data_IF_894251069451
#
_entry.id   IF_894251069451
#
_cell.length_a   1.000
_cell.length_b   1.000
_cell.length_c   1.000
_cell.angle_alpha   90.00
_cell.angle_beta   90.00
_cell.angle_gamma   90.00
#
_symmetry.space_group_name_H-M   'P 1'
#
loop_
_entity.id
_entity.type
_entity.pdbx_description
1 polymer ?
#
# COMPACT_ATOMS: atom_id res chain seq x y z
N UNK A 1 -16.70 14.89 -57.07
CA UNK A 1 -17.83 15.09 -56.14
C UNK A 1 -18.66 14.29 -56.10
N UNK A 2 -18.65 12.92 -55.41
CA UNK A 2 -19.83 12.01 -55.40
C UNK A 2 -20.30 11.99 -54.51
N UNK A 3 -21.34 12.01 -53.99
CA UNK A 3 -22.04 11.87 -52.63
C UNK A 3 -22.83 10.60 -52.64
N UNK A 4 -22.20 9.52 -51.50
CA UNK A 4 -23.08 8.25 -50.79
C UNK A 4 -23.56 8.40 -49.83
N UNK A 5 -25.37 8.70 -50.40
CA UNK A 5 -25.76 8.14 -49.51
C UNK A 5 -26.33 6.95 -48.59
N UNK A 6 -26.08 6.70 -47.25
CA UNK A 6 -25.93 5.72 -46.95
C UNK A 6 -27.52 5.78 -46.41
N UNK A 7 -28.26 4.73 -46.04
CA UNK A 7 -29.36 4.29 -45.84
C UNK A 7 -30.02 4.66 -44.19
N UNK A 8 -30.75 4.87 -44.06
CA UNK A 8 -31.29 5.07 -42.88
C UNK A 8 -32.08 3.73 -42.01
N UNK A 9 -31.38 3.08 -41.06
CA UNK A 9 -31.81 2.27 -40.63
C UNK A 9 -32.95 2.44 -39.07
N UNK A 10 -34.17 2.29 -39.04
CA UNK A 10 -35.05 2.79 -38.36
C UNK A 10 -34.92 1.84 -37.02
N UNK A 11 -35.39 2.28 -35.99
CA UNK A 11 -34.77 2.05 -34.75
C UNK A 11 -35.96 0.85 -34.17
N UNK A 12 -35.46 -0.44 -33.73
CA UNK A 12 -35.93 -1.30 -32.87
C UNK A 12 -36.92 -1.00 -32.02
N UNK A 13 -37.36 -1.57 -31.18
CA UNK A 13 -38.09 -1.23 -30.43
C UNK A 13 -38.05 -2.73 -29.74
N UNK A 14 -37.26 -2.98 -28.68
CA UNK A 14 -36.95 -4.05 -27.41
C UNK A 14 -38.26 -4.05 -26.97
N UNK A 15 -38.76 -5.15 -26.86
CA UNK A 15 -40.33 -5.45 -25.89
C UNK A 15 -39.75 -5.82 -24.69
N UNK A 16 -40.21 -4.94 -23.36
CA UNK A 16 -39.62 -5.84 -22.07
C UNK A 16 -40.01 -7.00 -21.86
N UNK A 17 -39.49 -7.62 -21.01
CA UNK A 17 -39.13 -9.22 -20.97
C UNK A 17 -39.46 -9.14 -19.15
N UNK A 18 -40.59 -9.96 -18.74
CA UNK A 18 -41.14 -9.79 -17.55
C UNK A 18 -40.30 -10.84 -16.62
N UNK A 19 -40.21 -10.21 -15.14
CA UNK A 19 -39.22 -10.50 -14.02
C UNK A 19 -40.08 -11.67 -13.91
N UNK A 20 -39.00 -12.85 -13.55
CA UNK A 20 -39.34 -13.97 -13.09
C UNK A 20 -39.03 -13.36 -11.29
N UNK A 21 -40.43 -13.57 -10.61
CA UNK A 21 -39.87 -13.62 -8.78
C UNK A 21 -39.19 -14.67 -8.30
N UNK A 22 -38.19 -14.81 -7.99
CA UNK A 22 -37.34 -16.31 -7.21
C UNK A 22 -38.54 -16.60 -5.78
N UNK A 23 -38.65 -17.57 -6.31
CA UNK A 23 -39.31 -18.28 -4.55
C UNK A 23 -38.20 -18.62 -3.68
N UNK A 24 -38.81 -17.82 -1.82
CA UNK A 24 -38.04 -18.23 -1.15
C UNK A 24 -38.11 -19.64 -0.67
N UNK A 25 -37.18 -20.13 -0.83
CA UNK A 25 -36.75 -21.59 0.00
C UNK A 25 -36.29 -21.18 1.30
N UNK A 26 -37.02 -22.19 2.15
CA UNK A 26 -37.15 -22.25 3.87
C UNK A 26 -35.71 -22.56 4.05
N UNK A 27 -34.91 -22.31 4.66
CA UNK A 27 -33.60 -22.96 5.23
C UNK A 27 -34.09 -24.29 6.16
N UNK A 28 -33.74 -25.28 5.72
CA UNK A 28 -33.99 -26.68 6.92
C UNK A 28 -33.22 -26.51 8.26
N UNK A 29 -33.48 -26.65 9.44
CA UNK A 29 -32.58 -26.76 10.65
C UNK A 29 -32.19 -27.68 10.20
N UNK A 30 -30.66 -27.85 10.19
CA UNK A 30 -29.71 -29.18 10.44
C UNK A 30 -29.23 -29.33 12.17
N UNK A 31 -29.53 -30.14 12.67
CA UNK A 31 -29.20 -30.84 14.09
C UNK A 31 -28.11 -30.79 14.29
N UNK A 32 -27.80 -30.38 15.46
CA UNK A 32 -26.67 -30.19 15.87
C UNK A 32 -26.19 -31.53 16.08
N UNK A 33 -24.66 -32.42 16.19
CA UNK A 33 -24.30 -33.33 16.47
C UNK A 33 -23.48 -32.89 17.40
N UNK A 34 -23.46 -33.48 18.60
CA UNK A 34 -22.55 -33.06 19.69
C UNK A 34 -21.32 -33.91 19.58
N UNK A 35 -20.11 -33.35 19.39
CA UNK A 35 -18.47 -33.38 19.32
C UNK A 35 -18.02 -33.98 21.09
N UNK A 36 -17.35 -35.06 21.30
CA UNK A 36 -16.77 -34.95 22.50
C UNK A 36 -15.67 -33.64 22.36
N UNK A 37 -15.48 -32.83 23.49
CA UNK A 37 -15.19 -32.27 24.02
C UNK A 37 -13.18 -33.01 24.64
N UNK A 38 -11.95 -32.88 23.89
CA UNK A 38 -10.79 -33.69 23.76
C UNK A 38 -9.72 -32.22 24.39
N UNK A 39 -9.92 -32.38 26.00
CA UNK A 39 -8.92 -32.02 26.59
C UNK A 39 -7.77 -31.75 26.34
N UNK A 40 -6.64 -31.47 25.32
CA UNK A 40 -5.39 -31.13 25.26
C UNK A 40 -4.19 -30.27 26.06
N UNK A 41 -4.18 -30.94 27.23
CA UNK A 41 -2.99 -29.87 27.69
C UNK A 41 -1.66 -29.52 27.36
N UNK A 42 -1.56 -28.26 27.22
CA UNK A 42 -0.21 -27.63 26.28
C UNK A 42 1.09 -28.19 27.32
N UNK A 43 1.73 -29.12 27.08
CA UNK A 43 2.94 -29.34 27.13
C UNK A 43 4.06 -28.07 26.96
N UNK A 44 4.25 -27.42 27.66
CA UNK A 44 6.13 -26.57 26.99
C UNK A 44 6.58 -27.26 27.36
N UNK A 45 7.09 -26.97 26.30
CA UNK A 45 8.81 -27.61 26.19
C UNK A 45 9.56 -26.15 26.65
N UNK A 46 10.13 -26.38 27.74
CA UNK A 46 11.55 -25.48 28.14
C UNK A 46 12.38 -25.49 27.30
N UNK A 47 12.33 -24.14 26.34
CA UNK A 47 13.83 -23.63 25.60
C UNK A 47 15.31 -23.19 26.13
N UNK A 48 15.72 -24.43 25.94
CA UNK A 48 17.01 -24.02 26.70
C UNK A 48 17.79 -23.21 25.81
N UNK A 49 18.96 -21.96 26.74
CA UNK A 49 19.62 -20.78 26.26
C UNK A 49 20.61 -21.40 25.24
N UNK A 50 20.29 -20.75 24.13
CA UNK A 50 21.39 -20.40 23.02
C UNK A 50 22.92 -19.67 23.48
N UNK A 51 24.11 -20.55 23.31
CA UNK A 51 25.37 -19.90 23.48
C UNK A 51 26.08 -18.51 22.78
N UNK A 52 26.29 -17.65 23.82
CA UNK A 52 26.81 -16.28 23.35
C UNK A 52 28.10 -16.44 22.17
N UNK A 53 28.20 -16.55 21.05
CA UNK A 53 29.56 -16.74 20.27
C UNK A 53 30.68 -15.17 20.50
N UNK A 54 31.55 -16.45 21.23
CA UNK A 54 32.77 -15.27 21.66
C UNK A 54 33.52 -14.88 19.82
N UNK A 55 34.00 -13.35 20.42
CA UNK A 55 35.07 -13.28 19.12
C UNK A 55 36.37 -13.19 18.86
N UNK A 56 36.82 -14.12 18.09
CA UNK A 56 38.07 -14.57 18.13
C UNK A 56 39.30 -12.54 17.58
N UNK A 57 40.43 -12.56 18.50
CA UNK A 57 41.23 -11.14 18.25
C UNK A 57 42.05 -11.11 16.77
N UNK A 58 41.64 -10.50 16.14
CA UNK A 58 42.40 -10.25 14.93
C UNK A 58 44.01 -9.70 15.02
N UNK A 59 44.52 -10.06 14.08
CA UNK A 59 45.92 -10.86 14.28
C UNK A 59 46.55 -9.17 13.27
N UNK A 60 48.03 -8.98 13.50
CA UNK A 60 49.27 -8.49 13.24
C UNK A 60 48.87 -7.14 12.24
N UNK A 61 49.50 -6.45 13.05
CA UNK A 61 50.41 -5.20 12.50
C UNK A 61 51.56 -5.09 11.25
N UNK A 62 51.06 -4.72 10.08
CA UNK A 62 52.24 -4.85 9.31
C UNK A 62 53.07 -3.36 9.11
N UNK A 63 54.71 -3.01 9.28
CA UNK A 63 55.14 -2.33 9.32
C UNK A 63 54.68 -1.21 8.47
N UNK A 64 55.30 0.00 8.55
CA UNK A 64 55.42 0.96 8.08
C UNK A 64 56.30 1.30 6.62
N UNK A 65 56.13 1.40 5.30
CA UNK A 65 56.93 1.52 4.30
C UNK A 65 57.57 2.83 4.08
N UNK A 66 59.13 3.36 4.49
CA UNK A 66 59.56 4.86 4.78
C UNK A 66 59.46 5.64 3.31
N UNK A 67 58.98 5.12 2.24
CA UNK A 67 58.95 6.43 1.28
C UNK A 67 58.19 6.53 0.77
N UNK A 68 57.27 7.61 1.42
CA UNK A 68 56.28 8.64 0.84
C UNK A 68 56.85 9.87 0.51
N UNK A 69 56.72 10.50 -1.00
CA UNK A 69 57.09 11.94 -0.97
C UNK A 69 56.06 13.12 -0.61
N UNK A 70 56.79 13.97 -0.34
CA UNK A 70 56.34 15.44 0.62
C UNK A 70 55.01 15.77 -0.27
N UNK A 71 54.09 15.43 1.31
CA UNK A 71 52.51 15.96 1.01
C UNK A 71 52.71 17.59 0.62
N UNK A 72 52.30 17.94 -0.75
CA UNK A 72 52.04 18.96 -0.96
C UNK A 72 50.58 19.75 -0.13
N UNK A 73 50.75 20.90 0.96
CA UNK A 73 49.82 21.75 1.74
C UNK A 73 48.38 21.61 1.36
N UNK A 74 47.22 20.94 1.72
CA UNK A 74 46.23 21.06 0.47
C UNK A 74 45.25 22.20 1.63
N UNK A 75 44.89 23.03 0.63
CA UNK A 75 44.23 24.13 1.43
C UNK A 75 42.62 23.71 2.41
N UNK A 76 42.49 24.23 3.70
CA UNK A 76 41.40 23.59 4.34
C UNK A 76 40.07 23.98 3.28
N UNK A 77 39.48 22.78 3.51
CA UNK A 77 38.50 21.95 3.26
C UNK A 77 36.99 22.87 3.80
N UNK A 78 36.47 23.54 3.03
CA UNK A 78 35.45 24.80 3.65
C UNK A 78 34.07 23.66 4.52
N UNK A 79 33.90 23.76 5.55
CA UNK A 79 32.89 23.16 6.02
C UNK A 79 31.89 23.30 5.89
N UNK A 80 30.97 22.64 5.19
CA UNK A 80 29.43 23.43 4.73
C UNK A 80 29.07 23.29 6.01
N UNK A 81 28.66 24.22 6.64
CA UNK A 81 27.09 24.23 7.72
C UNK A 81 26.18 23.07 7.50
N UNK A 82 25.31 23.16 8.28
CA UNK A 82 24.56 22.08 8.14
C UNK A 82 23.27 22.73 7.35
N UNK A 83 22.33 21.77 6.43
CA UNK A 83 22.00 22.25 5.32
C UNK A 83 20.69 22.40 5.98
N UNK A 84 19.57 23.69 5.99
CA UNK A 84 18.31 23.53 6.43
C UNK A 84 18.17 22.39 5.58
N UNK A 85 16.86 21.40 6.75
CA UNK A 85 16.02 20.50 6.12
C UNK A 85 14.65 21.40 5.98
N UNK A 86 14.42 20.82 4.54
CA UNK A 86 12.84 21.68 4.61
C UNK A 86 12.06 20.79 5.11
N UNK A 87 11.11 21.88 6.30
CA UNK A 87 9.65 21.41 6.72
C UNK A 87 8.45 21.21 5.68
N UNK A 88 8.62 20.37 5.16
CA UNK A 88 7.71 19.66 4.39
C UNK A 88 6.29 19.93 5.53
N UNK A 89 5.39 20.13 4.88
CA UNK A 89 4.00 20.42 5.92
C UNK A 89 3.13 19.65 5.64
N UNK A 90 2.50 18.93 6.62
CA UNK A 90 2.04 17.51 7.07
C UNK A 90 1.32 17.87 6.57
N UNK A 91 0.38 16.74 5.52
CA UNK A 91 -0.40 16.54 4.74
C UNK A 91 -1.94 16.80 5.75
N UNK A 92 -3.06 17.61 4.85
CA UNK A 92 -4.03 17.95 6.25
C UNK A 92 -5.39 17.01 5.30
N UNK A 93 -6.09 16.26 6.57
CA UNK A 93 -7.43 15.87 6.46
C UNK A 93 -8.73 17.03 6.61
N UNK A 94 -9.37 17.69 6.15
CA UNK A 94 -10.43 18.70 6.34
C UNK A 94 -11.74 18.69 5.95
N UNK A 95 -12.58 18.58 6.73
CA UNK A 95 -13.88 18.40 6.64
C UNK A 95 -14.43 19.48 5.79
N UNK A 96 -14.88 19.39 4.07
CA UNK A 96 -15.64 20.28 3.53
C UNK A 96 -16.89 20.47 3.94
N UNK A 97 -16.88 21.36 4.74
CA UNK A 97 -18.69 21.85 5.16
C UNK A 97 -19.28 22.43 4.43
N UNK A 98 -20.19 21.49 2.88
CA UNK A 98 -20.90 22.01 2.63
C UNK A 98 -22.34 21.71 3.29
N UNK A 99 -22.97 22.99 3.34
CA UNK A 99 -24.33 23.12 4.18
C UNK A 99 -25.23 21.94 3.17
N UNK A 100 -25.39 20.32 3.55
CA UNK A 100 -27.20 19.80 3.14
C UNK A 100 -26.65 18.70 2.20
N UNK A 101 -25.76 18.29 2.34
CA UNK A 101 -25.48 16.46 2.16
C UNK A 101 -24.22 16.55 1.95
N UNK A 102 -23.10 15.20 2.77
CA UNK A 102 -22.18 14.79 2.92
C UNK A 102 -21.11 16.04 3.39
N UNK A 103 -20.69 15.76 4.59
CA UNK A 103 -19.31 16.11 5.12
C UNK A 103 -18.67 15.55 4.85
N UNK A 104 -18.61 15.65 3.53
CA UNK A 104 -17.17 15.55 2.54
C UNK A 104 -15.97 16.04 2.96
N UNK A 105 -15.16 15.19 3.62
CA UNK A 105 -13.47 15.32 3.62
C UNK A 105 -13.36 15.95 2.13
N UNK A 106 -12.60 17.09 2.24
CA UNK A 106 -11.67 17.09 1.44
C UNK A 106 -10.37 16.41 1.45
N UNK A 107 -10.41 15.38 0.62
CA UNK A 107 -9.57 14.23 0.39
C UNK A 107 -8.70 14.49 -0.33
N UNK A 108 -7.49 15.00 0.50
CA UNK A 108 -6.26 14.63 -0.39
C UNK A 108 -6.37 13.95 -0.89
N UNK A 109 -5.83 13.93 -2.05
CA UNK A 109 -5.52 12.44 -2.90
C UNK A 109 -3.74 12.84 -2.26
N UNK A 110 -3.39 11.22 -1.47
CA UNK A 110 -2.30 11.37 -1.12
C UNK A 110 -1.28 11.02 -1.89
N UNK A 111 -0.02 11.77 -2.58
CA UNK A 111 0.80 11.31 -3.35
C UNK A 111 1.27 9.98 -2.91
N UNK A 112 1.72 9.02 -3.23
CA UNK A 112 2.16 7.35 -2.82
C UNK A 112 3.43 7.95 -2.60
N UNK A 113 4.34 9.37 -3.05
CA UNK A 113 5.62 9.31 -2.33
C UNK A 113 6.16 9.60 -0.69
N UNK A 114 4.78 9.66 -0.37
CA UNK A 114 4.18 10.09 1.12
C UNK A 114 4.97 8.46 2.07
N UNK A 115 4.78 7.81 1.09
CA UNK A 115 4.19 6.61 2.18
C UNK A 115 6.24 6.56 2.36
N UNK A 116 6.76 6.61 3.59
CA UNK A 116 7.53 6.51 4.04
C UNK A 116 8.37 5.35 4.51
N UNK A 117 9.12 4.46 3.77
CA UNK A 117 9.43 3.42 4.01
C UNK A 117 9.68 2.50 2.47
N UNK A 118 8.63 2.86 1.69
CA UNK A 118 7.76 2.36 0.23
C UNK A 118 9.64 2.22 -0.64
N UNK A 119 9.91 1.71 -1.17
CA UNK A 119 10.95 2.15 -2.47
C UNK A 119 10.11 2.97 -3.70
N UNK A 120 10.74 3.85 -3.96
CA UNK A 120 10.58 5.01 -4.87
C UNK A 120 11.84 4.71 -5.95
N UNK A 121 11.35 4.47 -7.24
CA UNK A 121 12.12 4.39 -8.19
C UNK A 121 12.87 5.55 -8.56
N UNK A 122 13.91 5.66 -8.57
CA UNK A 122 15.13 7.17 -8.99
C UNK A 122 15.12 7.30 -10.37
N UNK A 123 14.36 6.07 -11.12
CA UNK A 123 14.59 5.85 -12.37
C UNK A 123 13.41 6.77 -12.94
N UNK A 124 13.65 7.98 -13.62
CA UNK A 124 12.79 9.44 -13.81
C UNK A 124 11.52 8.62 -15.28
N UNK A 125 12.06 8.05 -15.84
CA UNK A 125 10.73 6.88 -16.54
C UNK A 125 9.66 6.70 -16.26
N UNK A 126 9.40 6.65 -15.07
CA UNK A 126 8.13 6.38 -13.93
C UNK A 126 7.50 7.47 -13.56
N UNK A 127 7.74 8.82 -14.52
CA UNK A 127 7.57 10.35 -13.28
C UNK A 127 5.52 10.66 -14.00
N UNK A 128 5.69 9.75 -15.27
CA UNK A 128 4.46 10.13 -15.88
C UNK A 128 3.37 9.71 -15.20
N UNK A 129 3.34 8.40 -14.15
CA UNK A 129 2.31 7.70 -12.89
C UNK A 129 3.27 7.87 -11.59
N UNK A 130 2.95 9.04 -10.66
CA UNK A 130 3.33 8.90 -9.56
C UNK A 130 3.28 7.51 -8.37
N UNK A 131 4.18 6.90 -8.08
CA UNK A 131 4.36 5.35 -7.88
C UNK A 131 4.99 4.97 -6.71
N UNK A 132 5.01 4.21 -5.94
CA UNK A 132 6.38 3.51 -5.19
C UNK A 132 6.13 2.12 -4.89
N UNK A 133 6.90 1.19 -4.52
CA UNK A 133 6.66 -0.26 -4.83
C UNK A 133 6.82 -0.96 -3.01
N UNK A 134 5.83 -1.90 -2.90
CA UNK A 134 6.15 -2.29 -1.65
C UNK A 134 6.64 -3.71 -1.75
N UNK A 135 7.81 -3.49 -1.60
CA UNK A 135 8.38 -5.38 -1.83
C UNK A 135 8.32 -5.72 -0.74
N UNK A 136 8.37 -7.60 -0.81
CA UNK A 136 8.27 -8.82 0.04
C UNK A 136 8.65 -8.02 1.41
N UNK A 137 8.12 -9.17 2.51
CA UNK A 137 8.71 -8.89 3.92
C UNK A 137 10.50 -9.63 3.71
N UNK A 138 11.31 -8.65 4.29
CA UNK A 138 12.62 -9.12 4.27
C UNK A 138 13.59 -8.15 3.28
N UNK A 139 13.11 -7.63 1.98
CA UNK A 139 13.54 -6.83 1.09
C UNK A 139 13.89 -5.05 2.05
N UNK A 140 13.21 -4.90 3.37
CA UNK A 140 13.81 -3.63 3.69
C UNK A 140 12.76 -2.51 3.06
N UNK A 141 12.00 -2.90 1.87
CA UNK A 141 10.84 -1.92 1.61
C UNK A 141 9.53 -2.20 1.23
N UNK A 142 9.39 -2.88 2.40
CA UNK A 142 8.14 -3.80 2.43
C UNK A 142 7.31 -2.83 3.47
N UNK A 143 6.96 -1.75 3.82
CA UNK A 143 5.87 -1.13 4.45
C UNK A 143 6.12 0.63 3.92
N UNK A 144 4.67 0.85 4.20
CA UNK A 144 4.69 2.35 3.72
C UNK A 144 4.05 3.13 4.58
N UNK A 145 4.69 3.75 5.33
CA UNK A 145 3.90 4.86 6.91
C UNK A 145 3.59 6.00 6.02
N UNK A 146 2.33 6.39 6.40
CA UNK A 146 1.74 7.93 5.96
C UNK A 146 1.06 8.71 6.73
N UNK A 147 2.07 9.71 7.44
CA UNK A 147 1.36 10.63 8.80
C UNK A 147 0.67 11.91 7.88
N UNK A 148 -0.72 11.88 8.86
CA UNK A 148 -1.39 12.99 8.43
C UNK A 148 -2.38 13.96 9.48
N UNK A 149 -2.93 15.26 9.35
CA UNK A 149 -3.60 15.15 10.33
C UNK A 149 -5.00 15.49 10.04
N UNK A 150 -5.96 15.23 11.33
CA UNK A 150 -6.97 15.46 10.98
C UNK A 150 -7.66 16.05 11.82
N UNK A 151 -8.53 17.36 11.40
CA UNK A 151 -8.96 18.27 12.57
C UNK A 151 -10.06 18.09 12.96
N UNK A 152 -10.88 17.50 11.77
CA UNK A 152 -12.84 17.44 11.91
C UNK A 152 -12.82 15.59 11.87
N UNK A 153 -13.26 15.00 12.38
CA UNK A 153 -14.05 13.55 12.01
C UNK A 153 -15.60 13.27 11.28
N UNK A 154 -15.01 12.90 10.82
CA UNK A 154 -16.78 12.44 9.94
C UNK A 154 -17.68 11.58 10.50
N UNK A 155 -18.45 12.27 10.30
CA UNK A 155 -19.77 11.65 11.47
C UNK A 155 -20.52 10.24 10.71
N UNK A 156 -20.32 10.26 9.15
CA UNK A 156 -20.49 9.45 8.34
C UNK A 156 -19.60 8.06 8.10
N UNK A 157 -19.71 7.06 7.31
CA UNK A 157 -18.92 5.53 7.10
C UNK A 157 -17.85 6.25 6.00
N UNK A 158 -16.68 6.43 6.15
CA UNK A 158 -15.44 6.43 5.49
C UNK A 158 -15.23 5.39 4.61
N UNK A 159 -14.91 5.19 3.61
CA UNK A 159 -13.62 3.90 2.88
C UNK A 159 -11.92 4.47 2.78
N UNK A 160 -11.08 4.25 3.04
CA UNK A 160 -9.97 3.80 3.04
C UNK A 160 -10.00 3.42 0.87
N UNK A 161 -9.47 4.34 0.15
CA UNK A 161 -9.22 3.84 -1.48
C UNK A 161 -7.73 3.77 -1.54
N UNK A 162 -7.52 2.61 -1.67
CA UNK A 162 -6.25 2.46 -2.37
C UNK A 162 -6.16 1.99 -3.96
N UNK A 163 -5.42 2.88 -4.63
CA UNK A 163 -5.38 2.38 -6.30
C UNK A 163 -4.04 1.87 -6.36
N UNK A 164 -3.71 0.53 -6.85
CA UNK A 164 -2.66 0.11 -7.05
C UNK A 164 -2.77 -1.35 -7.60
N UNK A 165 -1.60 -1.79 -8.25
CA UNK A 165 -1.35 -3.43 -8.95
C UNK A 165 -0.44 -4.39 -8.21
N UNK A 166 -0.66 -5.64 -8.54
CA UNK A 166 0.12 -6.66 -7.97
C UNK A 166 1.20 -6.58 -8.98
N UNK A 167 2.32 -7.03 -8.62
CA UNK A 167 3.25 -8.04 -9.58
C UNK A 167 2.97 -9.16 -10.71
N UNK A 168 3.73 -9.11 -11.41
CA UNK A 168 3.63 -9.54 -12.79
C UNK A 168 3.55 -11.51 -12.26
N UNK A 169 3.55 -11.66 -11.27
CA UNK A 169 3.25 -13.50 -10.96
C UNK A 169 1.88 -13.56 -11.12
N UNK A 170 1.57 -14.72 -11.36
CA UNK A 170 0.08 -15.17 -11.08
C UNK A 170 -0.39 -15.31 -9.99
N UNK A 171 0.41 -15.27 -8.26
CA UNK A 171 -0.15 -15.48 -7.24
C UNK A 171 -0.23 -13.96 -6.66
N UNK A 172 -1.47 -13.43 -6.20
CA UNK A 172 -1.32 -12.20 -5.54
C UNK A 172 -0.38 -11.97 -4.42
N UNK A 173 0.18 -11.18 -4.06
CA UNK A 173 0.70 -10.69 -2.71
C UNK A 173 0.20 -10.37 -1.41
N UNK A 174 -0.08 -10.50 -0.37
CA UNK A 174 -0.34 -10.53 0.83
C UNK A 174 -0.22 -9.57 1.25
N UNK A 175 -1.21 -8.52 1.41
CA UNK A 175 -0.94 -6.99 2.24
C UNK A 175 -1.71 -7.14 3.66
N UNK A 176 -1.00 -5.99 4.36
CA UNK A 176 -1.90 -5.51 5.71
C UNK A 176 -2.10 -4.28 5.74
N UNK A 177 -3.05 -3.07 5.77
CA UNK A 177 -3.17 -2.32 6.13
C UNK A 177 -4.22 -2.06 7.63
N UNK A 178 -3.03 -1.03 8.08
CA UNK A 178 -3.59 -0.58 9.69
C UNK A 178 -3.52 0.86 9.64
N UNK A 179 -4.98 1.25 10.36
CA UNK A 179 -4.48 2.98 11.00
C UNK A 179 -4.92 3.26 12.41
N UNK A 180 -4.05 4.28 12.94
CA UNK A 180 -4.01 4.31 14.05
C UNK A 180 -3.56 2.74 14.98
N UNK A 181 -3.01 1.70 14.69
CA UNK A 181 -2.73 0.46 15.31
C UNK A 181 -3.54 -0.35 14.75
N UNK A 182 -4.59 -0.01 14.07
CA UNK A 182 -5.96 -1.07 14.42
C UNK A 182 -6.00 -1.58 12.77
N UNK A 183 -5.43 -2.42 12.52
CA UNK A 183 -6.17 -3.60 10.97
C UNK A 183 -7.52 -3.18 10.45
N UNK A 184 -7.35 -2.72 9.63
CA UNK A 184 -8.27 -2.67 8.57
C UNK A 184 -8.55 -3.99 7.74
N UNK A 185 -7.40 -4.13 7.08
CA UNK A 185 -7.43 -5.65 5.90
C UNK A 185 -6.16 -6.22 6.58
N UNK A 186 -6.26 -7.40 6.10
CA UNK A 186 -5.00 -8.39 6.25
C UNK A 186 -5.37 -9.51 5.89
N UNK A 187 -4.62 -9.87 4.44
CA UNK A 187 -5.48 -10.84 3.43
C UNK A 187 -4.44 -10.59 1.89
N UNK A 188 -4.96 -11.83 1.58
CA UNK A 188 -4.78 -11.18 -0.37
C UNK A 188 -4.96 -9.82 -0.83
N UNK A 189 -4.19 -9.43 -2.03
CA UNK A 189 -3.97 -8.11 -2.52
C UNK A 189 -5.13 -8.53 -3.56
N UNK A 190 -6.17 -7.42 -3.32
CA UNK A 190 -7.37 -7.03 -4.24
C UNK A 190 -7.11 -6.63 -5.50
N UNK A 191 -5.78 -5.90 -5.65
CA UNK A 191 -5.60 -5.08 -6.83
C UNK A 191 -4.90 -6.35 -7.93
N UNK A 192 -5.62 -6.17 -9.14
CA UNK A 192 -4.87 -7.01 -10.68
C UNK A 192 -3.69 -7.26 -10.57
N UNK A 193 -2.95 -8.35 -11.39
CA UNK A 193 -1.76 -8.84 -11.08
C UNK A 193 -1.51 -8.22 -12.51
N UNK A 194 0.03 -7.18 -12.27
CA UNK A 194 0.48 -6.62 -13.75
C UNK A 194 0.76 -7.91 -14.89
N UNK A 195 0.22 -7.43 -16.30
CA UNK A 195 0.83 -8.55 -17.42
C UNK A 195 2.24 -9.25 -17.85
N UNK A 196 2.28 -9.97 -17.31
CA UNK A 196 3.65 -10.49 -17.77
C UNK A 196 4.55 -10.30 -18.79
N UNK A 197 3.60 -9.88 -19.81
CA UNK A 197 4.20 -9.04 -21.38
C UNK A 197 4.22 -7.75 -20.98
N UNK A 198 3.58 -7.04 -19.96
CA UNK A 198 3.96 -5.65 -19.48
C UNK A 198 5.47 -5.24 -18.81
N UNK A 199 6.30 -6.24 -18.98
CA UNK A 199 7.68 -5.92 -18.25
C UNK A 199 8.70 -5.11 -19.06
N UNK A 200 8.42 -4.94 -20.22
CA UNK A 200 8.95 -4.03 -21.27
C UNK A 200 7.99 -3.08 -22.04
N UNK A 201 6.72 -3.25 -21.56
CA UNK A 201 5.64 -2.54 -22.24
C UNK A 201 5.80 -1.29 -21.21
N UNK A 202 5.22 -0.06 -22.34
CA UNK A 202 5.21 1.80 -21.91
C UNK A 202 3.96 1.47 -20.89
N UNK A 203 4.43 1.74 -18.96
CA UNK A 203 3.43 2.42 -18.37
C UNK A 203 1.91 2.51 -18.66
N UNK A 204 1.72 2.92 -19.82
CA UNK A 204 0.35 3.64 -20.15
C UNK A 204 -0.90 2.68 -20.71
N UNK A 205 -0.36 1.62 -20.51
CA UNK A 205 -1.12 0.41 -20.72
C UNK A 205 -1.74 -0.42 -19.61
N UNK A 206 -1.18 -0.16 -18.67
CA UNK A 206 -1.62 -0.50 -17.61
C UNK A 206 -2.64 -0.26 -16.75
N UNK A 207 -3.60 -1.29 -16.45
CA UNK A 207 -4.89 -1.18 -15.32
C UNK A 207 -4.44 -0.91 -14.44
N UNK A 208 -5.06 -0.01 -13.48
CA UNK A 208 -4.78 0.58 -12.21
C UNK A 208 -6.43 0.07 -11.36
N UNK A 209 -6.16 -0.53 -10.24
CA UNK A 209 -7.19 -1.32 -9.19
C UNK A 209 -7.23 -0.75 -7.86
N UNK A 210 -8.65 -0.74 -7.46
CA UNK A 210 -8.90 -0.23 -6.22
C UNK A 210 -9.13 -1.23 -5.35
N UNK A 211 -8.82 -0.95 -4.33
CA UNK A 211 -9.00 -1.52 -2.89
C UNK A 211 -10.14 -0.94 -2.34
N UNK A 212 -11.18 -1.03 -1.56
CA UNK A 212 -11.98 -0.39 -1.12
C UNK A 212 -11.55 -1.03 0.44
N UNK A 213 -12.06 0.36 1.67
CA UNK A 213 -11.71 -0.85 3.21
C UNK A 213 -12.64 0.27 3.80
N UNK A 214 -13.57 -0.18 4.53
CA UNK A 214 -14.10 0.45 4.96
C UNK A 214 -13.21 0.75 6.30
N UNK A 215 -13.57 1.76 7.00
CA UNK A 215 -12.81 2.59 7.92
C UNK A 215 -13.78 2.67 9.31
N UNK A 216 -13.85 1.75 10.51
CA UNK A 216 -14.47 1.66 11.21
C UNK A 216 -14.19 2.79 12.35
N UNK A 217 -15.62 3.40 12.66
CA UNK A 217 -16.30 4.70 13.17
C UNK A 217 -15.07 4.81 14.55
N UNK A 218 -14.45 6.14 14.87
CA UNK A 218 -13.51 5.93 16.53
C UNK A 218 -11.99 5.07 15.87
N UNK A 219 -11.79 4.77 14.30
CA UNK A 219 -10.66 4.72 14.11
C UNK A 219 -9.61 5.33 13.66
N UNK A 220 -10.32 6.64 12.95
CA UNK A 220 -9.74 8.00 13.25
C UNK A 220 -9.68 8.80 14.42
N UNK A 221 -8.77 9.67 14.50
CA UNK A 221 -8.88 10.47 15.67
C UNK A 221 -8.32 12.30 15.47
N UNK A 222 -8.83 12.84 16.18
CA UNK A 222 -8.41 14.59 16.00
C UNK A 222 -6.56 14.82 16.59
N UNK A 223 -6.16 15.31 15.42
CA UNK A 223 -4.90 15.70 15.33
C UNK A 223 -4.14 14.51 14.20
N UNK A 224 -2.83 13.96 14.92
CA UNK A 224 -2.27 13.15 14.29
C UNK A 224 -2.75 11.55 13.93
N UNK A 225 -2.50 11.35 12.58
CA UNK A 225 -2.98 10.10 12.33
C UNK A 225 -1.80 9.41 11.99
N UNK A 226 -2.07 7.83 11.97
CA UNK A 226 -0.88 6.69 11.16
C UNK A 226 -1.80 5.90 10.05
N UNK A 227 -1.20 6.00 8.79
CA UNK A 227 -1.68 5.04 7.69
C UNK A 227 -0.18 4.26 7.93
N UNK A 228 -0.33 2.37 8.22
CA UNK A 228 0.34 1.62 7.65
C UNK A 228 0.06 0.61 6.44
N UNK A 229 0.84 0.68 5.38
CA UNK A 229 0.10 -0.36 4.39
C UNK A 229 1.56 -1.33 4.70
N UNK A 230 1.41 -2.82 3.98
CA UNK A 230 2.65 -3.27 4.18
C UNK A 230 2.53 -4.61 3.47
N UNK A 231 3.22 -5.55 2.63
CA UNK A 231 3.37 -6.08 1.53
C UNK A 231 3.90 -7.37 2.76
N UNK A 232 3.11 -7.99 3.13
CA UNK A 232 3.65 -9.26 4.43
C UNK A 232 4.14 -10.76 3.14
N UNK A 233 3.83 -11.05 1.95
CA UNK A 233 4.90 -11.93 1.34
C UNK A 233 6.23 -11.92 1.45
N UNK A 234 6.61 -12.74 1.47
CA UNK A 234 7.92 -13.03 1.81
C UNK A 234 9.15 -12.55 0.62
N UNK A 235 9.74 -12.42 0.43
CA UNK A 235 10.79 -11.72 -0.05
C UNK A 235 11.96 -10.53 -0.24
N UNK A 236 12.87 -11.41 0.33
CA UNK A 236 14.12 -10.31 0.65
C UNK A 236 15.17 -9.71 -0.38
N UNK A 237 15.00 -9.58 -1.51
CA UNK A 237 15.27 -8.90 -2.53
C UNK A 237 14.20 -7.35 -3.36
N UNK A 238 15.25 -6.47 -3.81
CA UNK A 238 14.22 -5.65 -4.91
C UNK A 238 13.65 -6.37 -5.94
N UNK A 239 12.80 -7.50 -5.81
CA UNK A 239 11.97 -8.47 -6.75
C UNK A 239 10.74 -8.82 -6.35
N UNK A 240 9.89 -9.29 -7.10
CA UNK A 240 8.73 -9.83 -6.31
C UNK A 240 8.81 -11.13 -5.43
N UNK A 241 8.29 -10.48 -4.73
CA UNK A 241 6.82 -10.76 -5.03
C UNK A 241 6.98 -8.59 -4.33
N UNK A 242 6.07 -8.07 -5.20
CA UNK A 242 5.77 -6.77 -4.69
C UNK A 242 4.16 -5.70 -5.12
N UNK A 243 3.78 -5.12 -4.22
CA UNK A 243 3.09 -4.26 -4.66
C UNK A 243 3.23 -2.97 -5.14
N UNK A 244 2.57 -2.23 -6.34
CA UNK A 244 2.42 -0.84 -6.99
C UNK A 244 1.43 0.11 -6.09
N UNK A 245 1.94 1.08 -5.60
CA UNK A 245 0.98 1.73 -5.11
C UNK A 245 0.35 3.40 -6.09
N UNK A 246 -0.18 3.83 -6.17
CA UNK A 246 -0.12 5.01 -6.65
C UNK A 246 -0.95 6.24 -6.64
N UNK A 247 -2.16 5.66 -5.84
CA UNK A 247 -2.77 6.60 -4.83
C UNK A 247 -3.42 6.07 -3.70
N UNK A 248 -3.77 7.10 -2.64
CA UNK A 248 -4.18 6.63 -1.67
C UNK A 248 -5.44 7.80 -1.23
N UNK A 249 -7.08 7.61 -1.18
CA UNK A 249 -7.94 8.43 -0.56
C UNK A 249 -8.65 7.93 1.02
N UNK A 250 -9.12 8.83 1.46
CA UNK A 250 -10.50 8.41 2.35
C UNK A 250 -11.81 8.92 1.80
N UNK A 251 -12.82 8.19 1.57
CA UNK A 251 -13.64 8.64 0.51
C UNK A 251 -14.68 8.37 1.73
N UNK A 252 -15.59 9.62 1.80
CA UNK A 252 -17.49 9.40 2.50
C UNK A 252 -17.65 9.10 1.43
N UNK A 253 -18.89 7.45 1.65
CA UNK A 253 -19.76 7.37 0.82
C UNK A 253 -21.05 8.52 1.10
N UNK A 254 -21.66 8.79 -0.10
CA UNK A 254 -23.13 9.56 -0.38
C UNK A 254 -23.83 8.88 0.17
N UNK A 255 -24.57 9.23 1.10
CA UNK A 255 -25.92 8.99 2.05
C UNK A 255 -27.17 8.40 1.08
#
# INVERSE_FOLDING_TARGET
EETVEQPVVPPVEETPQAEETPQAVEPTASVAANLPTVAVTPTVAAVQPTATPTLSPQGAALAPSLNAPPALAQAPTPTAGPRPTPTASTPRVVANGGVGGAVGISLENFSPYLLQGSYQSSDGRRRENAQVALYGAGSGYNVGILTFEATDLPTSQITLVLTGIDDELETHSTIQVLLNGRTLYSGTSGFANRPATASSAPESGIAWDQMRLIVPQGTLQSGTNTLVIRNVSTGAEIAPPYILINNLEFASEAP
#
